data_IF_985512369235
#
_entry.id   IF_985512369235
#
_cell.length_a   1.000
_cell.length_b   1.000
_cell.length_c   1.000
_cell.angle_alpha   90.00
_cell.angle_beta   90.00
_cell.angle_gamma   90.00
#
_symmetry.space_group_name_H-M   'P 1'
#
loop_
_entity.id
_entity.type
_entity.pdbx_description
1 polymer ?
#
# COMPACT_ATOMS: atom_id res chain seq x y z
N UNK A 1 4.61 -13.02 -44.60
CA UNK A 1 4.75 -14.17 -44.74
C UNK A 1 3.78 -14.85 -44.20
N UNK A 2 2.79 -15.55 -45.11
CA UNK A 2 1.37 -15.90 -45.23
C UNK A 2 1.26 -17.27 -44.35
N UNK A 3 1.08 -17.38 -43.43
CA UNK A 3 0.82 -18.58 -42.53
C UNK A 3 -0.68 -19.32 -42.61
N UNK A 4 -1.03 -19.76 -43.91
CA UNK A 4 -2.11 -20.60 -44.50
C UNK A 4 -2.02 -21.63 -43.40
N UNK A 5 -2.48 -21.55 -42.43
CA UNK A 5 -2.96 -22.61 -41.57
C UNK A 5 -4.38 -22.87 -41.94
N UNK A 6 -4.52 -23.70 -43.04
CA UNK A 6 -5.90 -24.63 -43.54
C UNK A 6 -6.56 -25.06 -42.07
N UNK A 7 -7.63 -25.40 -41.93
CA UNK A 7 -8.33 -26.15 -40.43
C UNK A 7 -8.20 -27.60 -40.61
N UNK A 8 -7.40 -27.76 -39.82
CA UNK A 8 -7.24 -29.51 -39.85
C UNK A 8 -8.55 -30.25 -39.60
N UNK A 9 -9.79 -29.81 -40.02
CA UNK A 9 -11.11 -30.22 -39.20
C UNK A 9 -12.20 -30.75 -40.69
N UNK A 10 -11.00 -31.02 -42.08
CA UNK A 10 -11.81 -31.84 -42.46
C UNK A 10 -11.32 -32.97 -43.43
N UNK A 11 -10.41 -33.42 -42.45
CA UNK A 11 -9.54 -34.82 -43.18
C UNK A 11 -10.26 -36.16 -42.39
N UNK A 12 -10.90 -36.54 -43.56
CA UNK A 12 -11.24 -38.41 -43.02
C UNK A 12 -10.19 -39.22 -43.10
N UNK A 13 -9.49 -39.73 -41.55
CA UNK A 13 -8.45 -40.38 -42.05
C UNK A 13 -8.55 -41.95 -42.40
N UNK A 14 -8.09 -42.37 -43.42
CA UNK A 14 -8.00 -43.56 -43.88
C UNK A 14 -7.53 -44.81 -43.62
N UNK A 15 -6.38 -44.52 -42.88
CA UNK A 15 -6.05 -45.92 -42.09
C UNK A 15 -5.88 -45.58 -40.35
N UNK A 16 -5.35 -46.54 -39.70
CA UNK A 16 -5.20 -46.70 -38.17
C UNK A 16 -4.57 -45.53 -37.72
N UNK A 17 -3.60 -45.94 -38.48
CA UNK A 17 -2.10 -44.84 -38.20
C UNK A 17 -2.10 -43.32 -38.15
N UNK A 18 -3.44 -42.85 -39.50
CA UNK A 18 -4.06 -41.98 -39.69
C UNK A 18 -4.62 -41.16 -38.78
N UNK A 19 -5.30 -41.92 -37.80
CA UNK A 19 -5.76 -41.60 -36.60
C UNK A 19 -5.38 -41.35 -35.24
N UNK A 20 -4.18 -42.59 -35.34
CA UNK A 20 -3.27 -41.47 -33.71
C UNK A 20 -2.55 -40.33 -34.09
N UNK A 21 -2.27 -40.34 -35.38
CA UNK A 21 -1.60 -38.75 -35.44
C UNK A 21 -2.52 -37.72 -35.55
N UNK A 22 -3.93 -38.02 -36.01
CA UNK A 22 -4.41 -36.65 -35.83
C UNK A 22 -5.12 -36.65 -34.63
N UNK A 23 -5.16 -37.72 -33.47
CA UNK A 23 -5.69 -37.99 -32.21
C UNK A 23 -4.36 -37.01 -31.07
N UNK A 24 -3.14 -37.73 -31.85
CA UNK A 24 -1.62 -36.70 -31.34
C UNK A 24 -1.69 -35.32 -31.30
N UNK A 25 -1.96 -34.77 -32.59
CA UNK A 25 -1.88 -33.55 -33.34
C UNK A 25 -3.08 -32.77 -32.72
N UNK A 26 -4.21 -32.87 -32.22
CA UNK A 26 -5.79 -32.81 -31.54
C UNK A 26 -5.12 -31.87 -30.01
N UNK A 27 -4.81 -33.26 -29.72
CA UNK A 27 -4.58 -33.47 -28.30
C UNK A 27 -3.30 -32.06 -27.90
N UNK A 28 -2.60 -31.92 -28.96
CA UNK A 28 -1.84 -31.06 -28.58
C UNK A 28 -1.82 -29.63 -28.67
N UNK A 29 -2.51 -29.47 -29.99
CA UNK A 29 -3.74 -28.41 -29.95
C UNK A 29 -4.21 -28.19 -28.98
N UNK A 30 -4.87 -28.92 -28.32
CA UNK A 30 -6.21 -28.56 -27.19
C UNK A 30 -5.14 -28.17 -25.69
N UNK A 31 -4.02 -28.86 -25.62
CA UNK A 31 -2.75 -28.94 -24.75
C UNK A 31 -2.98 -27.32 -24.56
N UNK A 32 -2.10 -26.81 -25.98
CA UNK A 32 -1.96 -25.43 -25.86
C UNK A 32 -2.87 -24.26 -25.92
N UNK A 33 -4.17 -24.48 -26.89
CA UNK A 33 -4.99 -23.57 -26.10
C UNK A 33 -5.22 -23.67 -25.32
N UNK A 34 -5.89 -24.54 -24.26
CA UNK A 34 -6.39 -24.70 -23.01
C UNK A 34 -4.92 -23.47 -21.92
N UNK A 35 -3.74 -24.02 -22.18
CA UNK A 35 -2.29 -23.63 -21.29
C UNK A 35 -2.78 -21.74 -21.64
N UNK A 36 -3.02 -21.51 -23.35
CA UNK A 36 -3.01 -20.30 -23.55
C UNK A 36 -4.47 -19.34 -22.86
N UNK A 37 -5.79 -19.90 -22.88
CA UNK A 37 -6.97 -19.78 -22.09
C UNK A 37 -6.84 -19.33 -20.69
N UNK A 38 -5.52 -20.51 -19.91
CA UNK A 38 -5.78 -20.38 -18.99
C UNK A 38 -5.06 -19.07 -18.46
N UNK A 39 -3.75 -19.04 -19.29
CA UNK A 39 -2.58 -17.35 -18.56
C UNK A 39 -3.29 -16.29 -18.93
N UNK A 40 -4.11 -15.86 -19.96
CA UNK A 40 -5.28 -15.24 -20.57
C UNK A 40 -5.89 -14.80 -19.39
N UNK A 41 -6.87 -16.03 -18.84
CA UNK A 41 -7.80 -15.77 -17.75
C UNK A 41 -7.35 -15.45 -16.34
N UNK A 42 -5.53 -15.45 -15.81
CA UNK A 42 -5.17 -15.31 -15.05
C UNK A 42 -5.16 -13.44 -15.26
N UNK A 43 -4.22 -13.52 -16.69
CA UNK A 43 -4.19 -12.00 -16.81
C UNK A 43 -5.45 -10.91 -16.42
N UNK A 44 -6.77 -11.57 -16.80
CA UNK A 44 -8.01 -10.60 -16.67
C UNK A 44 -8.56 -10.63 -15.57
N UNK A 45 -8.10 -11.48 -14.47
CA UNK A 45 -8.46 -12.00 -13.31
C UNK A 45 -7.60 -10.83 -12.36
N UNK A 46 -6.25 -10.62 -12.24
CA UNK A 46 -5.18 -9.38 -11.87
C UNK A 46 -5.75 -8.14 -11.64
N UNK A 47 -5.96 -8.07 -10.31
CA UNK A 47 -6.55 -6.43 -9.85
C UNK A 47 -6.08 -5.94 -8.44
N UNK A 48 -6.26 -4.73 -9.10
CA UNK A 48 -5.36 -4.18 -7.58
C UNK A 48 -6.00 -4.41 -6.10
N UNK A 49 -6.47 -5.24 -5.92
CA UNK A 49 -6.87 -5.91 -4.73
C UNK A 49 -5.99 -7.38 -4.69
N UNK A 50 -5.70 -8.11 -5.62
CA UNK A 50 -5.12 -9.03 -5.44
C UNK A 50 -3.59 -9.23 -6.09
N UNK A 51 -3.24 -8.47 -6.65
CA UNK A 51 -2.14 -8.24 -7.63
C UNK A 51 -1.01 -7.28 -7.31
N UNK A 52 -0.94 -6.45 -6.15
CA UNK A 52 0.02 -5.50 -5.67
C UNK A 52 0.25 -4.37 -6.96
N UNK A 53 -0.75 -4.52 -7.84
CA UNK A 53 -0.87 -3.15 -8.99
C UNK A 53 -1.31 -2.07 -8.43
N UNK A 54 -0.70 -1.13 -8.98
CA UNK A 54 -1.34 0.21 -8.67
C UNK A 54 -2.96 0.28 -8.87
N UNK A 55 -3.69 1.05 -8.85
CA UNK A 55 -5.51 0.87 -9.16
C UNK A 55 -5.35 1.92 -10.67
N UNK A 56 -4.08 2.51 -10.87
CA UNK A 56 -4.39 2.82 -12.23
C UNK A 56 -4.20 2.36 -13.55
N UNK A 57 -3.25 0.98 -13.46
CA UNK A 57 -3.05 0.61 -14.09
C UNK A 57 -4.14 -1.52 -13.90
N UNK A 58 -5.43 -1.03 -13.40
CA UNK A 58 -6.42 -1.80 -13.01
C UNK A 58 -7.30 -1.77 -14.42
N UNK A 59 -7.00 -2.78 -15.77
CA UNK A 59 -8.14 -3.20 -16.66
C UNK A 59 -9.44 -2.73 -16.92
N UNK A 60 -9.68 -3.63 -15.04
CA UNK A 60 -11.23 -3.31 -14.95
C UNK A 60 -11.36 -2.23 -14.17
N UNK A 61 -11.89 -0.93 -15.20
CA UNK A 61 -11.69 0.36 -14.78
C UNK A 61 -13.61 0.02 -13.62
N UNK A 62 -12.77 0.16 -12.39
CA UNK A 62 -14.12 0.42 -11.35
C UNK A 62 -14.79 1.61 -11.84
N UNK A 63 -16.08 1.05 -11.64
CA UNK A 63 -17.35 2.56 -12.07
C UNK A 63 -16.59 2.84 -11.32
N UNK A 64 -16.96 4.77 -11.77
CA UNK A 64 -16.36 5.73 -10.99
C UNK A 64 -17.30 5.83 -9.74
N UNK A 65 -16.85 5.76 -8.65
CA UNK A 65 -17.41 5.63 -7.39
C UNK A 65 -18.75 6.39 -7.31
N UNK A 66 -19.95 6.73 -7.70
CA UNK A 66 -20.84 7.65 -7.09
C UNK A 66 -20.44 8.29 -6.24
N UNK A 67 -20.50 10.04 -6.54
CA UNK A 67 -19.79 11.03 -5.87
C UNK A 67 -21.17 10.99 -4.91
N UNK A 68 -20.42 10.58 -3.61
CA UNK A 68 -21.82 10.98 -2.10
C UNK A 68 -21.88 12.33 -2.09
N UNK A 69 -23.05 12.46 -2.14
CA UNK A 69 -23.38 14.22 -2.01
C UNK A 69 -22.57 14.57 -0.97
N UNK A 70 -22.12 15.80 -0.51
CA UNK A 70 -21.21 16.59 0.18
C UNK A 70 -21.76 16.74 1.65
N UNK A 71 -21.23 15.93 2.46
CA UNK A 71 -21.65 16.17 3.99
C UNK A 71 -22.43 17.41 4.66
N UNK A 72 -22.18 18.87 3.78
CA UNK A 72 -21.89 20.18 4.12
C UNK A 72 -21.46 20.43 5.42
N UNK A 73 -20.61 19.81 5.91
CA UNK A 73 -19.83 19.79 7.45
C UNK A 73 -18.20 20.80 7.13
N UNK A 74 -18.10 21.28 7.91
CA UNK A 74 -16.69 21.90 7.81
C UNK A 74 -15.64 20.86 8.27
N UNK A 75 -14.15 20.68 6.64
CA UNK A 75 -12.91 20.55 6.95
C UNK A 75 -12.47 20.09 8.93
N UNK A 76 -12.51 19.04 9.69
CA UNK A 76 -11.49 18.99 10.77
C UNK A 76 -12.65 18.44 11.51
N UNK A 77 -12.22 19.12 13.00
CA UNK A 77 -12.88 18.32 14.14
C UNK A 77 -14.65 19.21 14.38
N UNK A 78 -15.51 18.64 14.23
CA UNK A 78 -17.15 18.72 14.19
C UNK A 78 -16.80 19.04 15.75
N UNK A 79 -18.30 20.33 15.73
CA UNK A 79 -18.66 21.01 16.85
C UNK A 79 -19.01 20.02 17.67
N UNK A 80 -18.54 20.10 18.77
CA UNK A 80 -18.62 18.90 19.86
C UNK A 80 -18.03 17.83 20.16
N UNK A 81 -16.93 17.77 19.60
CA UNK A 81 -15.91 17.04 19.17
C UNK A 81 -14.93 17.53 20.75
N UNK A 82 -14.69 16.76 21.58
CA UNK A 82 -13.40 16.71 22.86
C UNK A 82 -12.39 16.59 21.70
N UNK A 83 -11.50 17.86 22.03
CA UNK A 83 -9.87 17.29 21.15
C UNK A 83 -9.09 16.20 22.52
N UNK A 84 -8.76 15.27 21.53
CA UNK A 84 -7.77 13.79 22.40
C UNK A 84 -6.38 14.33 22.32
N UNK A 85 -5.95 15.07 23.84
CA UNK A 85 -4.51 15.26 23.69
C UNK A 85 -3.71 14.05 24.29
N UNK A 86 -2.62 13.70 24.91
CA UNK A 86 -1.78 13.06 25.52
C UNK A 86 -1.49 13.71 26.69
N UNK A 87 -2.01 12.56 27.54
CA UNK A 87 -2.11 13.48 29.11
C UNK A 87 -0.22 13.63 29.52
N UNK A 88 -0.31 14.79 30.01
CA UNK A 88 1.28 14.77 30.66
C UNK A 88 1.30 14.17 31.83
N UNK A 89 2.75 13.07 31.96
CA UNK A 89 3.73 13.09 33.17
C UNK A 89 3.33 13.83 34.31
N UNK A 90 3.51 13.11 35.40
CA UNK A 90 3.59 14.29 37.06
C UNK A 90 4.83 14.48 36.70
N UNK A 91 5.19 16.02 36.91
CA UNK A 91 6.83 16.28 36.81
C UNK A 91 7.57 15.61 37.60
N UNK A 92 7.53 14.97 38.78
CA UNK A 92 8.24 14.20 39.61
C UNK A 92 9.11 12.93 39.18
N UNK A 93 8.48 12.83 37.86
CA UNK A 93 8.71 11.22 36.92
C UNK A 93 9.30 11.62 35.46
N UNK A 94 9.79 12.96 36.30
CA UNK A 94 10.54 13.66 34.43
C UNK A 94 11.67 12.98 34.58
N UNK A 95 12.90 12.38 34.35
CA UNK A 95 14.28 12.08 34.40
C UNK A 95 15.00 13.43 34.23
N UNK A 96 14.84 14.53 33.05
CA UNK A 96 14.87 15.67 33.08
C UNK A 96 14.17 16.76 33.14
N UNK A 97 14.44 17.94 33.86
CA UNK A 97 13.55 19.18 33.70
C UNK A 97 14.35 20.27 32.84
N UNK A 98 14.03 20.89 31.97
CA UNK A 98 14.64 21.55 31.43
C UNK A 98 13.96 23.01 31.26
N UNK A 99 14.15 24.00 31.86
CA UNK A 99 14.24 25.09 31.99
C UNK A 99 13.75 26.28 30.80
N UNK A 100 13.18 26.07 29.64
CA UNK A 100 13.39 26.78 28.42
C UNK A 100 12.58 28.46 29.23
N UNK A 101 13.74 29.45 29.71
CA UNK A 101 12.89 30.53 29.90
C UNK A 101 13.84 31.50 28.55
N UNK A 102 13.19 32.58 28.36
CA UNK A 102 13.72 33.81 27.33
C UNK A 102 15.03 34.00 27.78
N UNK A 103 15.93 34.55 26.38
CA UNK A 103 17.05 35.05 26.92
C UNK A 103 16.78 36.55 27.50
N UNK A 104 17.22 37.32 28.69
CA UNK A 104 17.37 38.57 28.73
C UNK A 104 16.71 40.05 27.88
N UNK A 105 17.78 39.35 26.75
CA UNK A 105 17.79 40.75 25.28
C UNK A 105 17.17 39.43 24.21
N UNK A 106 16.70 40.11 23.46
CA UNK A 106 16.28 39.56 22.14
C UNK A 106 18.04 39.83 21.27
N UNK A 107 17.83 38.60 20.39
CA UNK A 107 19.35 39.30 18.87
C UNK A 107 18.77 40.21 18.58
N UNK A 108 17.92 40.98 18.82
CA UNK A 108 16.92 42.00 17.89
C UNK A 108 17.15 43.25 18.60
N UNK A 109 18.01 43.68 19.75
CA UNK A 109 17.55 44.76 20.91
C UNK A 109 16.57 45.01 21.32
N UNK A 110 15.36 44.41 20.84
CA UNK A 110 13.85 44.37 21.23
C UNK A 110 14.26 43.98 22.77
N UNK A 111 12.88 44.68 23.44
CA UNK A 111 12.44 44.05 25.06
C UNK A 111 11.85 42.78 25.21
N UNK A 112 12.05 41.97 25.95
CA UNK A 112 11.30 40.52 25.96
C UNK A 112 10.20 40.89 26.86
N UNK A 113 9.08 41.10 27.11
CA UNK A 113 7.73 40.75 27.44
C UNK A 113 7.62 39.70 28.06
N UNK A 114 7.90 39.14 28.84
CA UNK A 114 7.53 37.56 29.80
C UNK A 114 5.54 37.60 30.22
N UNK A 115 4.83 37.47 28.83
CA UNK A 115 3.41 36.89 28.95
C UNK A 115 3.60 35.69 30.04
N UNK A 116 2.71 35.32 31.18
CA UNK A 116 2.50 34.01 31.85
C UNK A 116 1.81 33.06 30.97
N UNK A 117 2.48 32.68 29.70
CA UNK A 117 2.26 31.93 28.94
C UNK A 117 2.97 30.47 28.94
N UNK A 118 3.23 29.55 29.72
CA UNK A 118 3.78 28.97 29.67
C UNK A 118 3.02 27.61 29.20
N UNK A 119 3.85 26.76 28.03
CA UNK A 119 3.60 26.25 27.37
C UNK A 119 4.44 24.80 28.16
N UNK A 120 3.54 23.58 28.80
CA UNK A 120 4.06 22.37 28.70
C UNK A 120 4.48 21.51 27.65
N UNK A 121 5.60 21.00 27.27
CA UNK A 121 5.55 19.66 26.39
C UNK A 121 6.69 18.69 27.09
N UNK A 122 6.43 17.60 26.69
CA UNK A 122 7.24 16.94 27.35
C UNK A 122 7.50 15.49 26.17
N UNK A 123 8.81 15.55 25.85
CA UNK A 123 9.26 14.27 24.87
C UNK A 123 9.92 13.27 25.54
N UNK A 124 9.59 12.14 25.31
CA UNK A 124 9.83 10.55 25.63
C UNK A 124 11.03 10.35 24.43
N UNK A 125 12.13 10.21 24.80
CA UNK A 125 12.96 9.53 23.84
C UNK A 125 13.79 8.33 24.21
N UNK A 126 14.16 7.02 23.36
CA UNK A 126 14.40 6.12 24.07
C UNK A 126 16.06 6.23 24.41
N UNK A 127 16.12 5.78 25.61
CA UNK A 127 18.16 5.79 25.51
C UNK A 127 18.85 4.83 25.09
N UNK A 128 20.00 5.80 24.55
CA UNK A 128 20.76 4.42 23.51
C UNK A 128 21.10 3.13 24.10
N UNK A 129 20.76 2.26 23.25
CA UNK A 129 20.51 0.97 23.83
C UNK A 129 21.95 0.24 23.94
N UNK A 130 22.47 -0.24 24.66
CA UNK A 130 23.74 -0.78 25.07
C UNK A 130 23.81 -2.46 24.72
N UNK A 131 24.68 -2.58 24.28
CA UNK A 131 25.20 -4.13 23.92
C UNK A 131 25.27 -4.97 24.72
N UNK A 132 25.27 -6.21 24.51
CA UNK A 132 25.18 -7.07 25.92
C UNK A 132 26.78 -7.76 25.30
N UNK A 133 27.56 -7.73 25.99
CA UNK A 133 28.86 -8.55 25.20
C UNK A 133 28.98 -9.43 26.15
N UNK A 134 28.55 -10.98 25.52
CA UNK A 134 29.38 -12.04 26.04
C UNK A 134 30.44 -12.67 25.65
N UNK A 135 31.74 -12.84 26.60
CA UNK A 135 32.74 -13.68 25.85
C UNK A 135 32.96 -15.09 26.47
N UNK A 136 33.22 -15.69 25.73
CA UNK A 136 33.43 -17.70 25.77
C UNK A 136 34.85 -17.89 25.70
N UNK A 137 35.58 -18.50 26.55
CA UNK A 137 36.38 -19.23 26.40
C UNK A 137 36.28 -20.76 26.22
#
# INVERSE_FOLDING_TARGET
MQKDDKPIFNIKPATLEDCWSLISKLTEIITKQTEEISKLKEQLNLNSNNSSLPPSKDFKRKKAKVKKAKSGKKRGGQAGHSGHKRKLFPSGDADEIIKCVPQAECDCGGQILTIKLSSRKQVLELPQPKYLLHEYQ
#
